data_IF_214359613564
#
_entry.id   IF_214359613564
#
_cell.length_a   1.000
_cell.length_b   1.000
_cell.length_c   1.000
_cell.angle_alpha   90.00
_cell.angle_beta   90.00
_cell.angle_gamma   90.00
#
_symmetry.space_group_name_H-M   'P 1'
#
loop_
_entity.id
_entity.type
_entity.pdbx_description
1 polymer ?
#
# COMPACT_ATOMS: atom_id res chain seq x y z
N UNK A 1 -49.62 -12.07 4.12
CA UNK A 1 -50.83 -11.30 5.44
C UNK A 1 -51.40 -11.69 5.85
N UNK A 2 -52.51 -12.33 6.99
CA UNK A 2 -53.48 -12.74 7.09
C UNK A 2 -54.37 -11.16 6.75
N UNK A 3 -54.79 -10.86 4.99
CA UNK A 3 -55.62 -10.12 4.60
C UNK A 3 -56.70 -10.03 4.79
N UNK A 4 -57.73 -11.18 5.95
CA UNK A 4 -58.99 -11.81 6.05
C UNK A 4 -59.65 -12.12 4.92
N UNK A 5 -58.95 -12.79 4.04
CA UNK A 5 -59.58 -13.23 3.00
C UNK A 5 -60.40 -14.91 3.18
N UNK A 6 -59.95 -15.35 4.58
CA UNK A 6 -60.62 -16.15 4.94
C UNK A 6 -61.17 -16.39 5.92
N UNK A 7 -62.00 -15.14 6.50
CA UNK A 7 -62.64 -14.93 7.21
C UNK A 7 -63.72 -16.31 8.05
N UNK A 8 -63.77 -16.54 9.14
CA UNK A 8 -64.95 -17.29 9.68
C UNK A 8 -65.02 -17.37 10.89
N UNK A 9 -66.27 -16.83 11.67
CA UNK A 9 -66.28 -16.74 12.80
C UNK A 9 -65.83 -18.01 13.94
N UNK A 10 -65.16 -17.33 14.93
CA UNK A 10 -64.58 -17.94 15.68
C UNK A 10 -65.40 -18.19 17.21
N UNK A 11 -66.17 -19.60 16.99
CA UNK A 11 -67.23 -20.07 17.99
C UNK A 11 -66.66 -20.43 19.53
N UNK A 12 -67.63 -20.63 20.45
CA UNK A 12 -67.33 -21.37 21.77
C UNK A 12 -66.50 -22.30 21.51
N UNK A 13 -65.47 -22.43 22.06
CA UNK A 13 -64.39 -24.05 21.93
C UNK A 13 -63.81 -23.72 21.04
N UNK A 14 -63.85 -23.11 20.05
CA UNK A 14 -62.68 -22.89 18.64
C UNK A 14 -60.99 -22.69 18.89
N UNK A 15 -60.64 -23.78 18.82
CA UNK A 15 -58.98 -23.11 18.49
C UNK A 15 -58.94 -22.25 17.43
N UNK A 16 -57.77 -21.33 17.55
CA UNK A 16 -56.84 -20.55 16.52
C UNK A 16 -55.72 -21.07 16.56
N UNK A 17 -55.08 -21.57 15.38
CA UNK A 17 -53.48 -21.71 15.42
C UNK A 17 -52.52 -20.18 15.45
N UNK A 18 -51.33 -20.23 15.93
CA UNK A 18 -51.07 -19.11 15.86
C UNK A 18 -49.33 -19.54 15.66
N UNK A 19 -48.61 -19.14 14.63
CA UNK A 19 -47.44 -20.22 14.47
C UNK A 19 -46.61 -19.19 13.20
N UNK A 20 -45.46 -19.56 12.77
CA UNK A 20 -44.70 -19.26 11.82
C UNK A 20 -44.99 -20.07 10.25
N UNK A 21 -44.47 -19.55 9.09
CA UNK A 21 -44.75 -20.47 8.53
C UNK A 21 -43.71 -22.05 8.49
N UNK A 22 -43.75 -22.93 7.54
CA UNK A 22 -43.18 -24.29 7.68
C UNK A 22 -41.61 -23.66 7.65
N UNK A 23 -40.78 -24.27 8.22
CA UNK A 23 -39.45 -24.04 7.84
C UNK A 23 -38.97 -22.48 8.36
N UNK A 24 -39.65 -21.59 8.28
CA UNK A 24 -39.53 -19.75 8.99
C UNK A 24 -38.93 -20.67 10.71
N UNK A 25 -37.49 -19.75 10.60
CA UNK A 25 -36.66 -20.36 11.40
C UNK A 25 -35.91 -18.39 12.16
N UNK A 26 -36.27 -17.33 11.32
CA UNK A 26 -36.60 -16.04 11.99
C UNK A 26 -37.31 -15.75 13.26
N UNK A 27 -38.36 -15.82 12.75
CA UNK A 27 -39.80 -16.11 13.63
C UNK A 27 -39.80 -16.39 14.75
N UNK A 28 -39.68 -16.21 16.21
CA UNK A 28 -40.40 -16.83 17.06
C UNK A 28 -41.58 -16.66 17.24
N UNK A 29 -42.68 -17.26 17.77
CA UNK A 29 -43.77 -17.14 18.48
C UNK A 29 -43.96 -18.25 19.69
N UNK A 30 -44.15 -17.35 21.00
CA UNK A 30 -44.81 -18.41 21.87
C UNK A 30 -46.06 -17.40 23.14
N UNK A 31 -46.40 -18.63 23.68
CA UNK A 31 -47.71 -18.12 24.51
C UNK A 31 -47.41 -18.35 25.77
N UNK A 32 -47.41 -17.09 26.82
CA UNK A 32 -47.55 -17.05 27.86
C UNK A 32 -48.67 -16.27 28.29
N UNK A 33 -49.50 -17.25 29.68
CA UNK A 33 -50.54 -17.32 29.73
C UNK A 33 -51.60 -16.30 28.76
N UNK A 34 -52.06 -15.53 28.33
CA UNK A 34 -52.81 -15.01 27.35
C UNK A 34 -52.46 -13.82 26.27
N UNK A 35 -50.76 -13.63 26.60
CA UNK A 35 -50.13 -13.09 25.88
C UNK A 35 -49.46 -13.95 25.03
N UNK A 36 -49.21 -13.56 23.35
CA UNK A 36 -48.61 -14.15 22.55
C UNK A 36 -47.28 -13.21 22.22
N UNK A 37 -46.38 -13.77 22.32
CA UNK A 37 -45.28 -12.97 22.30
C UNK A 37 -43.97 -13.44 21.05
N UNK A 38 -43.94 -12.20 20.24
CA UNK A 38 -43.20 -12.42 19.17
C UNK A 38 -41.74 -11.52 19.14
N UNK A 39 -40.70 -12.61 18.93
CA UNK A 39 -39.35 -12.22 18.87
C UNK A 39 -38.97 -12.40 17.47
N UNK A 40 -38.10 -12.17 17.15
CA UNK A 40 -36.99 -12.13 16.21
C UNK A 40 -35.79 -13.54 17.11
N UNK A 41 -35.48 -14.41 16.28
CA UNK A 41 -33.52 -15.37 16.67
C UNK A 41 -33.00 -14.34 16.58
N UNK A 42 -32.04 -14.43 17.27
CA UNK A 42 -30.63 -13.47 17.31
C UNK A 42 -30.20 -14.20 15.78
N UNK A 43 -29.28 -15.10 15.70
CA UNK A 43 -29.33 -15.47 14.44
C UNK A 43 -30.74 -15.38 13.30
N UNK A 44 -30.21 -14.64 12.50
CA UNK A 44 -31.44 -14.73 11.24
C UNK A 44 -30.72 -15.08 10.00
N UNK A 45 -31.08 -16.10 9.37
CA UNK A 45 -30.95 -17.13 8.13
C UNK A 45 -32.00 -15.99 6.65
N UNK A 46 -30.79 -15.43 6.39
CA UNK A 46 -31.50 -14.29 4.92
C UNK A 46 -31.31 -14.48 3.72
N UNK A 47 -31.72 -14.09 2.94
CA UNK A 47 -30.88 -14.00 1.19
C UNK A 47 -30.29 -12.70 1.41
N UNK A 48 -31.08 -11.31 1.58
CA UNK A 48 -30.06 -10.15 1.98
C UNK A 48 -30.72 -9.29 2.65
N UNK A 49 -29.86 -7.93 3.47
CA UNK A 49 -30.52 -6.89 4.55
C UNK A 49 -29.87 -6.00 3.41
N UNK A 50 -30.58 -4.80 3.16
CA UNK A 50 -30.78 -3.96 2.46
C UNK A 50 -31.28 -2.47 3.08
N UNK A 51 -30.42 -1.88 3.38
CA UNK A 51 -30.62 -0.25 4.47
C UNK A 51 -29.62 0.93 3.54
N UNK A 52 -30.63 1.67 3.09
CA UNK A 52 -30.46 2.68 2.18
C UNK A 52 -29.62 1.97 0.72
N UNK A 53 -28.34 2.54 0.53
CA UNK A 53 -27.44 2.18 -0.50
C UNK A 53 -26.43 0.80 -0.23
N UNK A 54 -26.67 0.49 1.16
CA UNK A 54 -25.79 -0.70 1.94
C UNK A 54 -26.58 -1.90 1.33
N UNK A 55 -26.14 -3.07 0.72
CA UNK A 55 -27.00 -4.32 1.03
C UNK A 55 -25.91 -4.86 1.15
N UNK A 56 -26.01 -6.35 2.26
CA UNK A 56 -25.42 -7.37 2.65
C UNK A 56 -25.89 -8.47 1.75
N UNK A 57 -25.43 -9.19 1.24
CA UNK A 57 -26.07 -10.91 0.95
C UNK A 57 -24.64 -11.60 0.94
N UNK A 58 -25.16 -13.00 -0.21
CA UNK A 58 -24.38 -13.99 -0.42
C UNK A 58 -23.00 -13.55 -0.97
N UNK A 59 -22.64 -12.50 -1.62
CA UNK A 59 -21.38 -11.76 -2.38
C UNK A 59 -20.81 -11.02 -1.03
N UNK A 60 -21.25 -10.72 -0.45
CA UNK A 60 -20.38 -9.92 0.70
C UNK A 60 -21.52 -8.48 0.84
N UNK A 61 -20.76 -7.48 1.52
CA UNK A 61 -20.92 -5.96 1.45
C UNK A 61 -21.04 -4.64 0.47
N UNK A 62 -21.89 -4.74 -0.22
CA UNK A 62 -22.08 -3.70 -1.37
C UNK A 62 -22.58 -2.17 -1.12
N UNK A 63 -21.96 -0.88 -0.91
CA UNK A 63 -22.51 0.26 -0.86
C UNK A 63 -22.57 1.02 -2.27
N UNK A 64 -24.07 1.04 -2.58
CA UNK A 64 -24.49 1.81 -4.23
C UNK A 64 -23.38 2.59 -4.23
N UNK A 65 -21.97 3.09 -4.79
CA UNK A 65 -21.68 4.20 -5.39
C UNK A 65 -20.29 4.45 -4.28
N UNK A 66 -20.84 3.30 -3.68
CA UNK A 66 -19.00 3.46 -2.77
C UNK A 66 -18.36 2.62 -2.53
N UNK A 67 -17.66 2.17 -1.30
CA UNK A 67 -17.05 1.17 -1.74
C UNK A 67 -17.42 -0.72 -1.33
N UNK A 68 -17.01 -1.41 -1.35
CA UNK A 68 -17.35 -2.67 -1.25
C UNK A 68 -16.10 -3.72 -0.90
N UNK A 69 -17.24 -4.60 -0.25
CA UNK A 69 -16.38 -6.10 0.10
C UNK A 69 -16.83 -7.21 0.08
N UNK A 70 -16.20 -7.95 -1.07
CA UNK A 70 -17.13 -9.16 -1.75
C UNK A 70 -16.21 -10.69 -1.88
N UNK A 71 -16.41 -11.56 -2.02
CA UNK A 71 -16.20 -12.69 -2.30
C UNK A 71 -14.89 -12.62 -3.30
N UNK A 72 -14.34 -11.70 -4.00
CA UNK A 72 -13.67 -11.07 -5.36
C UNK A 72 -12.67 -9.76 -4.58
N UNK A 73 -12.69 -9.57 -3.14
CA UNK A 73 -11.86 -8.77 -2.44
C UNK A 73 -12.52 -7.50 -2.15
N UNK A 74 -11.78 -6.00 -1.69
CA UNK A 74 -12.22 -4.88 -1.61
C UNK A 74 -12.21 -3.97 -2.13
N UNK A 75 -13.11 -3.17 -2.41
CA UNK A 75 -13.05 -1.61 -3.71
C UNK A 75 -13.42 -1.07 -2.81
N UNK A 76 -12.21 0.08 -2.71
CA UNK A 76 -12.22 1.34 -1.81
C UNK A 76 -12.96 2.02 -2.76
N UNK A 77 -13.72 2.35 -3.85
CA UNK A 77 -14.05 2.79 -5.09
C UNK A 77 -13.54 4.43 -5.58
N UNK A 78 -12.67 4.66 -5.48
CA UNK A 78 -11.71 5.63 -5.70
C UNK A 78 -11.22 6.45 -4.79
N UNK A 79 -11.32 5.99 -3.19
CA UNK A 79 -11.60 6.82 -2.18
C UNK A 79 -10.00 6.28 -1.11
N UNK A 80 -9.40 7.38 -0.52
CA UNK A 80 -8.20 7.52 0.53
C UNK A 80 -8.98 6.26 1.67
N UNK A 81 -8.07 5.05 1.80
CA UNK A 81 -7.98 4.32 2.79
C UNK A 81 -7.36 4.67 4.14
N UNK A 82 -8.07 5.26 5.25
CA UNK A 82 -7.01 6.20 5.87
C UNK A 82 -6.87 5.39 7.46
N UNK A 83 -6.05 5.41 8.01
CA UNK A 83 -5.60 4.74 9.98
C UNK A 83 -4.52 3.65 9.46
N UNK A 84 -4.24 3.48 8.00
CA UNK A 84 -3.65 2.17 7.96
C UNK A 84 -2.26 1.84 8.41
N UNK A 85 -2.01 1.29 9.58
CA UNK A 85 -0.50 1.21 10.38
C UNK A 85 0.50 0.93 9.33
N UNK A 86 2.00 0.93 9.69
CA UNK A 86 2.84 0.88 9.53
C UNK A 86 2.98 -0.96 9.08
N UNK A 87 3.10 -1.36 7.60
CA UNK A 87 3.25 -2.64 7.45
C UNK A 87 4.32 -3.64 8.30
N UNK A 88 4.30 -4.50 8.67
CA UNK A 88 5.48 -5.55 9.31
C UNK A 88 5.72 -6.53 8.70
N UNK A 89 5.15 -7.14 7.98
CA UNK A 89 4.46 -8.55 7.02
C UNK A 89 4.58 -8.19 5.56
N UNK A 90 4.81 -8.66 4.63
CA UNK A 90 4.79 -8.81 3.53
C UNK A 90 3.66 -8.83 2.39
N UNK A 91 2.29 -9.06 3.39
CA UNK A 91 1.05 -9.40 3.06
C UNK A 91 0.08 -8.23 3.25
N UNK A 92 1.02 -7.04 4.45
CA UNK A 92 0.39 -5.95 4.81
C UNK A 92 0.25 -4.79 3.51
N UNK A 93 -0.95 -3.88 3.66
CA UNK A 93 -0.73 -2.57 3.19
C UNK A 93 0.29 -1.48 3.84
N UNK A 94 0.71 -1.05 2.83
CA UNK A 94 2.32 -0.22 2.73
C UNK A 94 1.18 1.07 3.38
N UNK A 95 1.18 2.00 4.35
CA UNK A 95 1.13 3.59 4.33
C UNK A 95 1.71 4.59 3.32
N UNK A 96 1.24 5.94 3.36
CA UNK A 96 2.34 6.58 2.98
C UNK A 96 3.41 7.44 3.35
N UNK A 97 3.29 7.33 4.71
CA UNK A 97 4.19 7.43 6.15
C UNK A 97 5.56 6.62 5.14
N UNK A 98 5.89 5.11 5.31
CA UNK A 98 6.79 4.32 4.68
C UNK A 98 7.11 4.66 2.99
N UNK A 99 6.06 5.26 2.47
CA UNK A 99 6.76 5.35 1.57
C UNK A 99 7.59 6.70 1.23
N UNK A 100 7.64 8.06 1.80
CA UNK A 100 8.26 8.93 2.13
C UNK A 100 9.34 8.52 2.50
N UNK A 101 9.15 7.52 3.58
CA UNK A 101 10.85 7.08 4.50
C UNK A 101 11.98 6.45 2.80
N UNK A 102 11.14 5.90 2.14
CA UNK A 102 11.94 5.50 1.12
C UNK A 102 12.20 6.90 0.13
N UNK A 103 11.27 7.44 -0.09
CA UNK A 103 11.53 8.90 -1.27
C UNK A 103 13.04 9.22 -0.63
N UNK A 104 12.86 9.86 0.79
CA UNK A 104 13.76 10.41 1.55
C UNK A 104 15.47 9.66 1.46
N UNK A 105 15.22 8.30 2.01
CA UNK A 105 16.50 7.63 2.10
C UNK A 105 17.03 7.84 0.21
N UNK A 106 16.55 7.73 -0.34
CA UNK A 106 16.58 8.10 -2.31
C UNK A 106 17.13 9.71 -2.62
N UNK A 107 16.76 10.78 -1.76
CA UNK A 107 17.20 11.53 -2.36
C UNK A 107 18.74 11.79 -1.19
N UNK A 108 18.45 11.11 0.06
CA UNK A 108 19.86 11.46 0.70
C UNK A 108 20.96 10.56 0.16
N UNK A 109 20.73 9.70 -0.63
CA UNK A 109 21.87 8.76 -1.88
C UNK A 109 22.42 9.86 -2.83
N UNK A 110 21.10 10.67 -3.51
CA UNK A 110 20.91 10.81 -4.38
C UNK A 110 21.91 12.19 -4.43
N UNK A 111 21.85 13.02 -3.39
CA UNK A 111 22.67 14.29 -2.95
C UNK A 111 24.02 13.67 -2.21
N UNK A 112 24.34 12.60 -2.05
CA UNK A 112 25.53 12.06 -1.73
C UNK A 112 26.82 11.76 -3.19
N UNK A 113 25.66 11.51 -3.81
CA UNK A 113 26.02 10.39 -5.47
C UNK A 113 27.13 12.24 -6.13
N UNK A 114 28.03 11.24 -6.82
CA UNK A 114 28.89 11.98 -7.72
C UNK A 114 28.29 11.72 -9.04
N UNK A 115 27.92 13.09 -9.43
CA UNK A 115 27.20 13.14 -10.56
C UNK A 115 27.92 13.72 -12.06
N UNK A 116 26.90 13.47 -13.42
CA UNK A 116 27.36 14.06 -14.13
C UNK A 116 26.79 15.72 -14.34
N UNK A 117 27.04 16.69 -14.36
CA UNK A 117 26.75 17.90 -14.82
C UNK A 117 25.46 18.10 -15.73
N UNK A 118 25.37 17.25 -16.83
CA UNK A 118 24.10 16.80 -17.52
C UNK A 118 24.04 15.34 -17.77
N UNK A 119 22.76 15.03 -17.53
CA UNK A 119 22.13 13.50 -17.23
C UNK A 119 22.31 13.12 -19.11
N UNK A 120 22.19 13.68 -19.79
CA UNK A 120 21.79 13.14 -21.22
C UNK A 120 23.60 13.27 -21.78
N UNK A 121 24.08 14.15 -22.01
CA UNK A 121 25.62 14.53 -22.67
C UNK A 121 26.78 13.76 -21.71
N UNK A 122 26.77 13.74 -20.80
CA UNK A 122 27.66 13.08 -19.44
C UNK A 122 28.77 13.15 -19.86
N UNK A 123 29.39 14.39 -20.74
CA UNK A 123 30.85 14.65 -20.86
C UNK A 123 31.47 15.21 -19.42
N UNK A 124 30.63 16.14 -18.92
CA UNK A 124 31.42 16.70 -17.47
C UNK A 124 30.82 15.79 -16.46
N UNK A 125 31.46 16.42 -15.42
CA UNK A 125 31.68 16.03 -13.55
C UNK A 125 32.62 16.90 -13.22
N UNK A 126 31.57 17.72 -12.49
CA UNK A 126 32.09 19.00 -11.67
C UNK A 126 31.93 18.42 -10.03
N UNK A 127 33.35 17.98 -9.56
CA UNK A 127 32.99 18.42 -8.33
C UNK A 127 33.17 18.99 -7.21
N UNK A 128 32.32 19.12 -6.02
CA UNK A 128 32.13 20.19 -5.20
C UNK A 128 33.30 20.13 -3.98
N UNK A 129 33.22 20.97 -2.93
CA UNK A 129 33.80 21.78 -2.33
C UNK A 129 34.45 22.72 -2.24
N UNK A 130 34.66 23.51 -1.76
CA UNK A 130 34.94 25.23 -1.84
C UNK A 130 36.78 25.35 -2.10
N UNK A 131 37.23 24.26 -1.67
CA UNK A 131 38.80 24.20 -2.09
C UNK A 131 39.14 22.65 -3.44
N UNK A 132 38.04 22.38 -4.00
CA UNK A 132 38.01 21.13 -4.69
C UNK A 132 38.11 19.91 -3.91
N UNK A 133 37.96 18.66 -4.37
CA UNK A 133 37.64 17.59 -3.83
C UNK A 133 38.85 16.31 -4.30
N UNK A 134 39.38 15.70 -3.22
CA UNK A 134 40.26 14.61 -3.38
C UNK A 134 39.84 13.74 -3.88
N UNK A 135 40.83 12.78 -5.21
CA UNK A 135 39.84 11.73 -5.84
C UNK A 135 41.18 10.79 -5.13
N UNK A 136 41.37 9.84 -4.35
CA UNK A 136 42.08 8.71 -4.17
C UNK A 136 42.07 7.40 -4.25
N UNK A 137 43.12 6.52 -4.45
CA UNK A 137 42.64 4.85 -4.97
C UNK A 137 43.08 4.84 -5.86
N UNK A 138 43.42 6.00 -6.79
CA UNK A 138 43.01 6.27 -8.74
C UNK A 138 44.49 5.34 -8.70
N UNK A 139 44.13 4.14 -9.62
CA UNK A 139 45.32 3.05 -9.73
C UNK A 139 46.29 3.92 -11.13
N UNK A 140 46.51 3.76 -11.15
CA UNK A 140 48.39 3.92 -11.96
C UNK A 140 47.30 3.91 -13.29
N UNK A 141 47.50 4.99 -14.05
CA UNK A 141 46.78 5.07 -15.63
C UNK A 141 48.26 4.63 -16.63
N UNK A 142 47.42 4.75 -17.60
CA UNK A 142 48.02 4.10 -18.66
C UNK A 142 48.95 5.52 -19.67
N UNK A 143 50.10 5.89 -19.90
CA UNK A 143 51.25 7.15 -20.19
C UNK A 143 51.35 6.78 -21.85
N UNK A 144 49.85 7.22 -22.84
CA UNK A 144 50.69 6.80 -23.98
C UNK A 144 49.66 7.80 -24.75
N UNK A 145 50.30 8.18 -26.32
CA UNK A 145 49.55 9.42 -27.17
C UNK A 145 47.92 8.94 -27.26
N UNK A 146 47.34 7.88 -26.76
CA UNK A 146 45.84 7.62 -26.70
C UNK A 146 45.61 7.61 -25.30
N UNK A 147 45.52 7.60 -24.35
CA UNK A 147 45.22 7.14 -23.21
C UNK A 147 44.15 8.20 -22.73
N UNK A 148 42.69 7.93 -21.60
CA UNK A 148 42.43 8.46 -21.38
C UNK A 148 41.90 8.25 -19.82
N UNK A 149 42.97 7.43 -19.19
CA UNK A 149 42.93 6.92 -17.84
C UNK A 149 43.75 8.78 -17.14
N UNK A 150 43.31 8.76 -15.59
CA UNK A 150 43.45 9.65 -14.97
C UNK A 150 44.78 9.33 -14.52
N UNK A 151 45.57 9.87 -14.17
CA UNK A 151 47.19 9.86 -13.72
C UNK A 151 46.78 10.15 -12.13
N UNK A 152 47.91 9.14 -10.93
CA UNK A 152 48.05 9.50 -10.03
C UNK A 152 49.19 10.24 -9.74
N UNK A 153 49.33 10.35 -8.25
CA UNK A 153 50.40 11.10 -7.82
C UNK A 153 52.45 10.29 -7.95
N UNK A 154 51.93 9.35 -8.28
CA UNK A 154 53.01 7.99 -8.33
C UNK A 154 53.90 8.47 -9.42
N UNK A 155 52.85 8.81 -10.20
CA UNK A 155 53.38 8.85 -12.35
C UNK A 155 53.75 10.32 -12.04
N UNK A 156 53.94 11.28 -11.52
CA UNK A 156 53.91 12.31 -11.44
C UNK A 156 55.02 12.41 -10.76
N UNK A 157 55.16 12.18 -9.47
CA UNK A 157 55.82 12.26 -8.60
C UNK A 157 58.00 11.49 -9.57
N UNK A 158 57.39 10.48 -10.32
CA UNK A 158 58.46 9.41 -10.99
C UNK A 158 59.07 10.28 -12.14
N UNK A 159 58.23 11.20 -13.10
CA UNK A 159 58.27 12.25 -13.93
C UNK A 159 59.23 13.49 -13.52
N UNK A 160 58.62 14.01 -12.22
CA UNK A 160 59.66 15.01 -11.27
C UNK A 160 61.29 14.52 -11.18
N UNK A 161 61.47 12.81 -10.58
CA UNK A 161 62.37 13.29 -10.52
C UNK A 161 63.37 12.45 -11.51
N UNK A 162 62.92 12.46 -12.64
CA UNK A 162 63.43 12.53 -13.99
C UNK A 162 64.50 13.81 -14.31
N UNK A 163 63.38 14.80 -14.17
CA UNK A 163 63.54 16.44 -14.68
C UNK A 163 64.62 16.78 -13.63
N UNK A 164 64.53 16.90 -12.41
CA UNK A 164 65.63 16.85 -11.26
C UNK A 164 67.13 16.50 -11.38
N UNK A 165 66.78 15.13 -12.16
CA UNK A 165 67.65 14.56 -12.60
C UNK A 165 68.85 14.71 -13.65
N UNK A 166 67.99 15.17 -14.68
CA UNK A 166 68.32 16.10 -15.87
C UNK A 166 68.87 17.62 -15.88
N UNK A 167 68.05 17.77 -14.72
CA UNK A 167 68.66 19.38 -14.30
C UNK A 167 70.06 19.60 -13.19
N UNK A 168 70.36 18.29 -12.41
CA UNK A 168 71.37 18.00 -12.07
C UNK A 168 73.02 17.87 -12.95
N UNK A 169 72.18 16.85 -14.32
CA UNK A 169 73.34 16.03 -15.08
C UNK A 169 73.98 17.38 -16.19
N UNK A 170 72.54 18.17 -16.25
CA UNK A 170 73.19 19.59 -16.98
C UNK A 170 74.10 20.87 -16.17
N UNK A 171 74.05 20.82 -14.88
CA UNK A 171 74.74 21.81 -14.43
C UNK A 171 76.60 21.63 -14.22
#
# INVERSE_FOLDING_TARGET
>A
ASNGANAGAIKAGDTVDIGTAAGESNLQVTKSGNTIQYSLSRDLDLDSVTTGNSKLDNSGLVITGGPSITTTGIDAANTNISNVADATTADQAVNKGQLDAVASDLAATDNAAVKYDDATAKDKVTLAGATGTILTNVKTGDVSSTSTDAVNGSQLFATNQNVDKNTSDIA
#
